data_IF_861801545102
#
_entry.id   IF_861801545102
#
_cell.length_a   1.000
_cell.length_b   1.000
_cell.length_c   1.000
_cell.angle_alpha   90.00
_cell.angle_beta   90.00
_cell.angle_gamma   90.00
#
_symmetry.space_group_name_H-M   'P 1'
#
loop_
_entity.id
_entity.type
_entity.pdbx_description
1 polymer ?
#
# COMPACT_ATOMS: atom_id res chain seq x y z
N UNK A 1 -1.17 2.61 -1.85
CA UNK A 1 -2.32 3.84 -1.93
C UNK A 1 -3.88 3.10 -1.32
N UNK A 2 -5.43 3.16 -0.79
CA UNK A 2 -5.78 2.72 -0.77
C UNK A 2 -6.50 1.56 -1.75
N UNK A 3 -6.28 1.94 -2.97
CA UNK A 3 -6.77 1.42 -3.72
C UNK A 3 -5.65 -0.03 -3.25
N UNK A 4 -4.50 0.09 -3.42
CA UNK A 4 -3.30 -0.96 -3.43
C UNK A 4 -4.06 -1.80 -2.39
N UNK A 5 -4.38 -1.30 -1.13
CA UNK A 5 -4.70 -2.21 -0.16
C UNK A 5 -5.55 -3.06 -0.31
N UNK A 6 -6.95 -2.43 -1.40
CA UNK A 6 -8.23 -3.36 -1.37
C UNK A 6 -7.90 -3.99 -3.06
N UNK A 7 -7.01 -3.75 -3.26
CA UNK A 7 -6.44 -4.45 -4.60
C UNK A 7 -5.05 -5.52 -4.24
N UNK A 8 -5.12 -5.40 -3.03
CA UNK A 8 -3.74 -6.20 -2.78
C UNK A 8 -2.26 -6.26 -3.32
N UNK A 9 -2.02 -4.76 -3.72
CA UNK A 9 -1.20 -4.66 -4.70
C UNK A 9 0.68 -4.05 -4.09
N UNK A 10 0.58 -5.20 -2.98
CA UNK A 10 1.78 -5.53 -2.22
C UNK A 10 3.27 -5.92 -2.46
N UNK A 11 3.04 -6.60 -3.92
CA UNK A 11 4.44 -7.87 -4.09
C UNK A 11 4.22 -8.89 -2.94
N UNK A 12 3.53 -8.70 -1.65
CA UNK A 12 3.87 -9.61 -0.63
C UNK A 12 2.44 -9.63 0.23
N UNK A 13 2.33 -11.10 0.51
CA UNK A 13 1.15 -10.92 1.09
C UNK A 13 1.11 -10.39 3.05
N UNK A 14 0.58 -9.53 3.26
CA UNK A 14 0.65 -8.69 4.50
C UNK A 14 0.27 -9.41 5.64
N UNK A 15 0.55 -9.34 6.85
CA UNK A 15 -0.19 -9.98 8.28
C UNK A 15 -1.52 -9.81 8.14
N UNK A 16 -2.64 -10.77 8.81
CA UNK A 16 -3.88 -10.30 8.54
C UNK A 16 -4.63 -9.35 9.38
N UNK A 17 -3.83 -9.50 10.54
CA UNK A 17 -3.85 -8.14 11.85
C UNK A 17 -3.41 -7.15 11.25
N UNK A 18 -2.93 -6.72 10.44
CA UNK A 18 -2.24 -5.13 10.09
C UNK A 18 -3.54 -4.88 8.44
N UNK A 19 -3.77 -5.82 7.75
CA UNK A 19 -5.08 -5.79 7.11
C UNK A 19 -6.16 -5.35 7.79
N UNK A 20 -6.64 -5.95 8.59
CA UNK A 20 -7.52 -5.46 9.64
C UNK A 20 -7.74 -4.04 10.18
N UNK A 21 -6.50 -3.89 10.58
CA UNK A 21 -5.91 -2.60 10.89
C UNK A 21 -6.29 -1.11 10.19
N UNK A 22 -5.74 -1.63 8.49
CA UNK A 22 -6.14 -1.04 7.82
C UNK A 22 -7.49 -0.70 7.19
N UNK A 23 -8.07 -1.88 7.47
CA UNK A 23 -9.46 -1.96 7.00
C UNK A 23 -10.55 -1.17 8.29
N UNK A 24 -10.51 -1.10 9.57
CA UNK A 24 -10.78 -0.64 10.80
C UNK A 24 -10.78 1.28 10.45
N UNK A 25 -9.48 1.55 9.85
CA UNK A 25 -8.73 2.95 9.57
C UNK A 25 -9.65 3.58 8.90
N UNK A 26 -9.54 2.48 7.63
CA UNK A 26 -10.19 3.21 6.12
C UNK A 26 -11.93 3.28 6.55
N UNK A 27 -12.34 2.27 7.05
CA UNK A 27 -13.53 2.85 7.53
C UNK A 27 -14.24 3.77 8.27
N UNK A 28 -13.17 4.02 9.20
CA UNK A 28 -13.20 5.20 10.39
C UNK A 28 -12.89 6.48 9.68
N UNK A 29 -12.23 6.23 9.06
CA UNK A 29 -11.85 7.62 7.95
C UNK A 29 -12.71 8.34 6.61
N UNK A 30 -13.33 7.08 6.78
CA UNK A 30 -14.40 7.35 5.11
C UNK A 30 -15.98 7.79 6.04
N UNK A 31 -16.32 7.44 6.48
CA UNK A 31 -17.63 7.50 7.22
C UNK A 31 -16.91 8.75 8.53
N UNK A 32 -16.40 9.34 8.81
CA UNK A 32 -15.82 10.50 9.36
C UNK A 32 -15.83 11.89 8.34
N UNK A 33 -15.38 11.05 6.83
CA UNK A 33 -15.52 12.18 6.36
C UNK A 33 -16.55 12.42 5.94
N UNK A 34 -17.59 11.47 5.24
CA UNK A 34 -18.90 11.41 4.58
C UNK A 34 -20.24 11.75 5.88
N UNK A 35 -19.95 11.27 6.73
CA UNK A 35 -20.79 11.16 8.22
C UNK A 35 -20.19 12.19 9.70
N UNK A 36 -19.54 13.20 9.36
CA UNK A 36 -18.87 13.57 10.69
C UNK A 36 -19.59 13.63 12.15
N UNK A 37 -21.01 13.86 11.96
CA UNK A 37 -21.75 13.97 13.68
C UNK A 37 -21.86 12.64 13.88
N UNK A 38 -22.32 11.23 13.02
CA UNK A 38 -22.79 10.58 13.29
C UNK A 38 -21.73 9.50 14.21
N UNK A 39 -22.05 8.64 14.93
CA UNK A 39 -21.20 7.37 15.67
C UNK A 39 -21.03 6.23 14.73
N UNK A 40 -20.05 5.99 14.73
CA UNK A 40 -19.36 5.12 13.55
C UNK A 40 -19.87 3.71 13.89
N UNK A 41 -20.54 2.82 13.67
CA UNK A 41 -20.82 1.13 13.90
C UNK A 41 -20.30 0.51 12.71
N UNK A 42 -20.43 -0.98 12.87
CA UNK A 42 -20.19 -2.18 11.79
C UNK A 42 -21.50 -2.05 10.93
N UNK A 43 -22.63 -2.29 11.46
CA UNK A 43 -24.21 -2.04 11.98
C UNK A 43 -24.31 -1.36 10.41
N UNK A 44 -23.85 0.12 10.69
CA UNK A 44 -24.72 1.46 9.87
C UNK A 44 -23.61 1.30 8.70
N UNK A 45 -22.40 1.18 8.64
CA UNK A 45 -21.53 0.87 8.11
C UNK A 45 -22.01 -0.32 6.68
N UNK A 46 -22.20 -1.32 7.30
CA UNK A 46 -23.03 -2.45 6.08
C UNK A 46 -24.10 -2.38 5.93
N UNK A 47 -25.13 -1.59 6.81
CA UNK A 47 -26.35 -1.37 5.74
C UNK A 47 -26.31 -0.60 5.10
N UNK A 48 -25.47 1.17 4.93
CA UNK A 48 -25.23 1.80 3.88
C UNK A 48 -24.62 2.16 3.04
N UNK A 49 -22.92 0.98 3.04
CA UNK A 49 -22.40 0.90 2.07
C UNK A 49 -21.44 -0.42 1.63
N UNK A 50 -22.06 -2.03 2.87
CA UNK A 50 -21.69 -2.92 2.90
C UNK A 50 -20.24 -2.79 3.34
N UNK A 51 -19.59 -3.66 3.66
CA UNK A 51 -18.17 -3.91 4.08
C UNK A 51 -17.11 -4.34 2.60
N UNK A 52 -17.67 -5.01 1.29
CA UNK A 52 -17.07 -5.87 0.46
C UNK A 52 -15.53 -4.32 0.27
N UNK A 53 -16.41 -2.58 0.03
CA UNK A 53 -15.61 -1.91 -0.50
C UNK A 53 -14.47 -1.48 0.34
N UNK A 54 -14.31 -2.23 1.19
CA UNK A 54 -13.62 -2.20 2.68
C UNK A 54 -12.48 -3.36 3.01
N UNK A 55 -12.53 -4.54 2.21
CA UNK A 55 -11.95 -5.56 2.52
C UNK A 55 -11.08 -5.93 1.94
N UNK A 56 -9.46 -6.18 1.94
CA UNK A 56 -8.94 -7.14 1.16
C UNK A 56 -9.33 -8.47 0.98
N UNK A 57 -9.40 -8.97 -0.12
CA UNK A 57 -9.95 -10.39 -0.17
C UNK A 57 -9.59 -11.61 0.53
N UNK A 58 -7.98 -11.27 0.79
CA UNK A 58 -7.26 -12.17 1.93
C UNK A 58 -8.23 -12.43 2.76
N UNK A 59 -8.37 -10.96 3.75
CA UNK A 59 -8.98 -11.09 5.14
C UNK A 59 -10.38 -11.97 4.83
N UNK A 60 -11.31 -12.07 3.94
CA UNK A 60 -12.50 -12.60 3.83
C UNK A 60 -11.95 -14.50 3.96
N UNK A 61 -11.25 -14.68 3.65
CA UNK A 61 -10.28 -16.17 3.25
C UNK A 61 -9.87 -16.65 4.23
N UNK A 62 -8.90 -15.54 4.86
CA UNK A 62 -8.00 -16.03 6.62
C UNK A 62 -8.34 -16.04 7.45
N UNK A 63 -10.01 -15.17 7.60
CA UNK A 63 -10.37 -15.14 9.40
C UNK A 63 -11.94 -15.59 8.84
N UNK A 64 -12.16 -16.06 10.07
CA UNK A 64 -13.86 -16.32 10.27
C UNK A 64 -14.77 -14.87 10.29
N UNK A 65 -15.70 -15.00 9.29
CA UNK A 65 -16.63 -13.77 9.58
C UNK A 65 -17.09 -13.54 10.55
N UNK A 66 -17.41 -13.90 11.79
CA UNK A 66 -17.76 -14.08 12.92
C UNK A 66 -16.83 -13.11 13.76
N UNK A 67 -15.89 -13.63 13.50
CA UNK A 67 -14.11 -12.94 14.70
C UNK A 67 -13.62 -12.28 13.47
N UNK A 68 -13.96 -11.67 12.33
CA UNK A 68 -13.65 -10.14 11.45
C UNK A 68 -14.51 -9.28 11.88
N UNK A 69 -15.68 -9.45 12.19
CA UNK A 69 -17.02 -8.72 12.46
C UNK A 69 -16.68 -7.69 13.85
N UNK A 70 -16.34 -9.01 14.53
CA UNK A 70 -16.07 -8.71 16.58
C UNK A 70 -14.76 -7.98 16.36
N UNK A 71 -13.93 -7.84 15.56
CA UNK A 71 -12.41 -7.31 15.68
C UNK A 71 -12.58 -5.85 14.78
N UNK A 72 -13.40 -5.74 13.78
CA UNK A 72 -13.22 -4.57 13.21
C UNK A 72 -14.51 -3.42 13.99
N UNK A 73 -15.36 -3.94 14.74
CA UNK A 73 -16.29 -3.68 15.69
C UNK A 73 -15.31 -3.07 17.01
N UNK A 74 -14.59 -3.76 17.39
CA UNK A 74 -14.04 -3.08 18.54
C UNK A 74 -13.23 -2.40 18.11
N UNK A 75 -11.71 -2.49 17.22
CA UNK A 75 -11.60 -1.50 16.34
C UNK A 75 -11.96 0.04 16.23
N UNK A 76 -13.03 0.03 15.96
CA UNK A 76 -13.99 1.03 15.11
C UNK A 76 -14.72 1.97 16.84
N UNK A 77 -14.61 1.19 17.79
CA UNK A 77 -15.17 1.73 19.12
C UNK A 77 -14.04 2.71 19.57
N UNK A 78 -12.47 1.78 19.35
CA UNK A 78 -11.26 2.35 19.68
C UNK A 78 -10.88 3.59 19.40
N UNK A 79 -11.24 3.62 17.96
CA UNK A 79 -11.09 5.20 17.38
C UNK A 79 -11.83 5.93 18.07
N UNK A 80 -12.88 5.55 18.64
CA UNK A 80 -13.78 6.90 18.94
C UNK A 80 -13.40 6.88 20.11
N UNK A 81 -12.89 6.48 21.10
CA UNK A 81 -12.67 6.65 22.54
C UNK A 81 -11.34 7.29 22.74
N UNK A 82 -10.90 7.79 22.09
CA UNK A 82 -9.40 8.52 21.85
C UNK A 82 -10.55 10.14 21.50
N UNK A 83 -10.53 10.79 22.02
CA UNK A 83 -10.75 12.36 21.37
C UNK A 83 -10.14 13.07 22.64
N UNK A 84 -8.61 13.28 22.48
CA UNK A 84 -7.96 14.44 22.95
C UNK A 84 -8.12 16.07 21.84
N UNK A 85 -8.67 16.09 20.59
CA UNK A 85 -8.91 16.93 19.70
C UNK A 85 -10.34 16.56 19.05
N UNK A 86 -11.11 17.41 18.93
CA UNK A 86 -12.23 17.24 18.60
C UNK A 86 -12.17 16.23 16.98
N UNK A 87 -13.60 16.17 16.45
CA UNK A 87 -14.08 15.19 15.61
C UNK A 87 -12.80 15.67 14.21
N UNK A 88 -12.68 16.62 14.07
CA UNK A 88 -11.74 17.19 12.78
C UNK A 88 -10.35 16.43 13.20
N UNK A 89 -10.05 16.73 14.24
CA UNK A 89 -8.30 16.15 15.07
C UNK A 89 -8.57 14.54 14.84
N UNK A 90 -9.28 13.83 15.37
CA UNK A 90 -9.33 12.53 15.56
C UNK A 90 -9.22 12.08 14.01
N UNK A 91 -10.13 12.36 12.96
CA UNK A 91 -9.94 12.00 11.17
C UNK A 91 -8.51 12.09 10.89
N UNK A 92 -7.77 12.78 10.79
CA UNK A 92 -6.70 13.76 10.55
C UNK A 92 -5.77 12.72 11.70
N UNK A 93 -5.63 12.52 13.01
CA UNK A 93 -4.84 10.95 13.51
C UNK A 93 -4.85 9.48 13.18
N UNK A 94 -6.14 9.33 12.90
CA UNK A 94 -6.55 8.13 11.82
C UNK A 94 -6.07 7.84 10.45
N UNK A 95 -5.72 9.23 9.84
CA UNK A 95 -5.39 9.40 8.48
C UNK A 95 -3.79 8.86 8.57
N UNK A 96 -2.46 9.46 9.66
CA UNK A 96 -1.45 9.43 9.98
C UNK A 96 -1.09 8.16 10.32
N UNK A 97 -2.03 7.67 11.23
CA UNK A 97 -2.24 5.96 11.59
C UNK A 97 -2.48 5.33 10.32
N UNK A 98 -3.19 5.08 9.57
CA UNK A 98 -3.03 4.76 8.34
C UNK A 98 -1.65 4.74 7.70
N UNK A 99 -1.52 5.91 7.30
CA UNK A 99 0.04 5.61 6.79
C UNK A 99 0.82 5.18 7.39
N UNK A 100 1.17 5.14 8.59
CA UNK A 100 2.28 4.22 9.23
C UNK A 100 2.31 3.33 9.28
N UNK A 101 0.91 2.13 9.14
CA UNK A 101 0.75 1.22 9.00
C UNK A 101 1.43 1.05 7.36
N UNK A 102 1.24 1.69 6.29
CA UNK A 102 1.12 1.16 5.26
C UNK A 102 2.73 1.78 5.15
N UNK A 103 3.45 2.27 5.65
CA UNK A 103 4.88 2.30 5.98
C UNK A 103 5.68 1.81 6.46
N UNK A 104 5.20 0.51 6.92
CA UNK A 104 6.19 -0.91 7.55
C UNK A 104 5.41 -1.79 5.94
N UNK A 105 5.41 -1.78 4.91
CA UNK A 105 5.28 -2.56 3.68
C UNK A 105 6.44 -1.89 2.73
N UNK A 106 7.38 -2.98 2.36
CA UNK A 106 8.34 -2.40 1.75
C UNK A 106 8.14 -1.80 0.50
N UNK A 107 6.90 -2.19 -0.25
CA UNK A 107 6.27 -1.52 -1.42
C UNK A 107 5.60 -0.24 -1.57
N UNK A 108 5.57 0.02 0.06
CA UNK A 108 5.06 1.44 -0.36
C UNK A 108 5.18 1.96 -0.64
N UNK A 109 5.01 3.52 -1.17
CA UNK A 109 5.31 4.81 -2.23
C UNK A 109 6.28 4.24 -3.22
N UNK A 110 6.25 3.12 -3.46
CA UNK A 110 7.26 2.20 -4.92
C UNK A 110 6.03 1.55 -5.54
N UNK A 111 6.17 0.84 -6.74
CA UNK A 111 6.00 0.45 -7.95
C UNK A 111 6.91 -0.38 -8.29
N UNK A 112 6.82 -1.93 -8.72
CA UNK A 112 7.10 -2.93 -9.13
C UNK A 112 6.92 -3.03 -10.34
N UNK A 113 8.37 -3.45 -11.25
CA UNK A 113 8.16 -3.34 -13.17
C UNK A 113 9.23 -4.53 -13.04
N UNK A 114 8.74 -5.32 -13.75
CA UNK A 114 9.31 -6.68 -14.04
C UNK A 114 10.01 -6.18 -15.59
N UNK A 115 11.23 -6.81 -15.50
CA UNK A 115 11.84 -6.52 -16.64
C UNK A 115 12.15 -7.86 -17.78
N UNK A 116 12.28 -7.57 -19.11
CA UNK A 116 12.92 -8.84 -19.85
C UNK A 116 14.57 -8.46 -20.07
N UNK A 117 14.41 -9.79 -20.02
CA UNK A 117 16.07 -9.71 -20.23
C UNK A 117 16.47 -9.72 -21.60
N UNK A 118 17.86 -8.53 -21.89
CA UNK A 118 17.93 -7.95 -23.02
C UNK A 118 18.50 -8.92 -24.20
N UNK A 119 18.92 -10.36 -23.63
CA UNK A 119 19.86 -11.53 -24.25
C UNK A 119 19.50 -12.42 -23.43
N UNK A 120 20.38 -13.46 -23.67
CA UNK A 120 20.57 -14.95 -23.21
C UNK A 120 20.97 -14.77 -22.15
N UNK A 121 21.87 -13.51 -21.89
CA UNK A 121 23.01 -13.85 -20.85
C UNK A 121 22.00 -12.88 -19.29
N UNK A 122 21.30 -11.86 -19.78
CA UNK A 122 20.29 -10.77 -18.84
C UNK A 122 19.34 -12.14 -18.68
N UNK A 123 18.99 -12.28 -17.19
CA UNK A 123 17.69 -12.95 -16.74
C UNK A 123 16.22 -11.98 -16.54
N UNK A 124 15.10 -12.27 -16.91
CA UNK A 124 14.26 -11.04 -16.18
C UNK A 124 14.55 -10.69 -15.00
N UNK A 125 14.40 -9.59 -14.36
CA UNK A 125 14.47 -9.13 -13.32
C UNK A 125 13.18 -8.43 -12.27
N UNK A 126 13.51 -7.83 -10.80
CA UNK A 126 12.00 -7.09 -10.77
C UNK A 126 12.87 -6.07 -10.20
N UNK A 127 12.43 -5.24 -10.56
CA UNK A 127 13.09 -3.16 -10.14
C UNK A 127 11.52 -2.98 -8.95
N UNK A 128 12.41 -2.43 -8.27
CA UNK A 128 11.71 -1.79 -7.08
C UNK A 128 11.68 -0.08 -7.21
N UNK A 129 10.95 0.72 -7.91
CA UNK A 129 10.93 2.35 -8.22
C UNK A 129 10.25 3.23 -7.24
N UNK A 130 10.63 3.86 -6.32
CA UNK A 130 10.02 4.76 -5.32
C UNK A 130 11.02 5.87 -4.52
N UNK A 131 10.41 6.75 -4.16
CA UNK A 131 11.26 8.14 -3.60
C UNK A 131 11.88 7.03 -2.17
N UNK A 132 11.57 6.02 -1.46
CA UNK A 132 12.35 5.49 -0.42
C UNK A 132 13.30 4.65 -1.42
N UNK A 133 13.37 4.41 -2.45
CA UNK A 133 14.02 3.47 -3.13
C UNK A 133 14.91 3.51 -4.12
N UNK A 134 14.80 5.11 -4.81
CA UNK A 134 15.41 4.89 -6.62
C UNK A 134 14.66 4.23 -7.21
N UNK A 135 15.89 3.74 -7.86
CA UNK A 135 15.62 2.86 -8.53
C UNK A 135 16.29 1.57 -7.92
N UNK A 136 15.88 0.33 -7.58
CA UNK A 136 16.84 -0.73 -7.02
C UNK A 136 16.24 -2.08 -7.51
N UNK A 137 16.83 -2.73 -7.82
CA UNK A 137 16.73 -4.41 -7.85
C UNK A 137 16.51 -5.24 -6.99
N UNK A 138 15.33 -5.95 -7.07
CA UNK A 138 14.86 -6.29 -5.95
C UNK A 138 14.95 -7.91 -5.54
N UNK A 139 15.99 -8.54 -4.76
CA UNK A 139 16.76 -10.31 -4.74
C UNK A 139 15.89 -10.80 -3.97
N UNK A 140 14.92 -10.42 -2.82
CA UNK A 140 14.05 -10.99 -2.36
C UNK A 140 13.33 -9.91 -1.26
N UNK A 141 12.08 -10.03 -2.02
CA UNK A 141 10.83 -9.20 -1.44
C UNK A 141 10.36 -9.17 -0.01
N UNK A 142 10.55 -10.53 0.29
CA UNK A 142 9.74 -11.32 1.38
C UNK A 142 10.75 -10.57 2.58
N UNK A 143 12.08 -10.70 2.42
CA UNK A 143 12.76 -9.99 3.52
C UNK A 143 13.35 -8.90 3.05
N UNK A 144 12.42 -8.18 2.44
CA UNK A 144 12.68 -6.78 1.70
C UNK A 144 14.25 -6.12 1.38
N UNK A 145 14.95 -7.46 1.09
CA UNK A 145 16.33 -7.40 0.37
C UNK A 145 16.19 -7.01 -1.15
N UNK A 146 17.23 -5.64 -1.20
CA UNK A 146 17.11 -4.81 -2.73
C UNK A 146 18.48 -4.29 -2.56
N UNK A 147 19.10 -3.95 -4.12
CA UNK A 147 19.99 -3.59 -4.21
C UNK A 147 19.78 -2.15 -5.15
N UNK A 148 19.79 -0.93 -4.55
CA UNK A 148 19.84 0.14 -5.06
C UNK A 148 20.52 0.57 -6.23
N UNK A 149 19.94 0.11 -7.61
CA UNK A 149 20.99 0.73 -9.03
C UNK A 149 21.17 2.35 -9.04
N UNK A 150 20.49 3.11 -8.82
CA UNK A 150 20.59 4.57 -8.76
C UNK A 150 19.28 4.97 -8.10
N UNK A 151 20.00 6.73 -7.32
CA UNK A 151 19.07 7.22 -7.08
C UNK A 151 18.82 8.24 -7.81
N UNK A 152 17.56 8.56 -7.62
CA UNK A 152 16.53 9.57 -8.64
C UNK A 152 17.84 10.80 -8.91
N UNK A 153 18.64 11.65 -7.99
CA UNK A 153 19.31 12.78 -8.00
C UNK A 153 20.53 12.75 -8.98
N UNK A 154 21.06 11.05 -9.59
CA UNK A 154 21.73 10.56 -9.89
C UNK A 154 21.73 10.79 -11.50
N UNK A 155 20.42 10.86 -11.80
CA UNK A 155 19.64 10.49 -12.93
C UNK A 155 19.82 11.56 -14.35
N UNK A 156 20.53 11.51 -14.87
CA UNK A 156 21.08 12.79 -15.88
C UNK A 156 19.72 12.54 -17.01
N UNK A 157 19.00 11.49 -17.33
CA UNK A 157 18.80 10.96 -18.72
C UNK A 157 18.16 9.71 -18.67
N UNK A 158 16.71 9.91 -19.23
CA UNK A 158 15.61 8.74 -19.30
C UNK A 158 15.89 8.40 -21.06
N UNK A 159 15.72 7.72 -21.67
CA UNK A 159 15.63 7.27 -23.10
C UNK A 159 14.56 6.24 -23.14
N UNK A 160 12.98 5.70 -23.98
CA UNK A 160 12.96 4.89 -24.14
C UNK A 160 13.12 4.77 -25.47
N UNK A 161 12.97 3.53 -25.76
CA UNK A 161 13.66 3.01 -26.97
C UNK A 161 12.19 1.73 -27.45
N UNK A 162 11.65 1.47 -28.59
CA UNK A 162 10.51 0.68 -29.26
C UNK A 162 11.30 -0.51 -29.70
N UNK A 163 11.15 -1.08 -29.01
CA UNK A 163 11.93 -2.62 -29.44
C UNK A 163 10.83 -3.27 -30.14
N UNK A 164 9.76 -3.99 -29.78
CA UNK A 164 8.74 -5.01 -30.18
C UNK A 164 7.66 -4.72 -29.59
N UNK A 165 6.49 -4.89 -30.46
CA UNK A 165 4.88 -5.44 -29.63
C UNK A 165 5.07 -5.82 -28.14
N UNK A 166 4.49 -4.02 -27.72
CA UNK A 166 4.44 -4.34 -25.94
C UNK A 166 6.07 -4.25 -25.29
N UNK A 167 6.99 -4.06 -26.09
CA UNK A 167 8.29 -4.22 -25.31
C UNK A 167 9.18 -3.12 -25.43
N UNK A 168 9.39 -1.95 -24.57
CA UNK A 168 10.51 -1.01 -24.97
C UNK A 168 11.72 -1.22 -23.91
N UNK A 169 12.78 -1.09 -24.44
CA UNK A 169 13.78 -0.62 -23.72
C UNK A 169 13.97 0.49 -23.14
N UNK A 170 14.13 1.00 -21.96
CA UNK A 170 14.49 2.19 -20.80
C UNK A 170 15.93 2.20 -20.49
N UNK A 171 16.91 3.47 -20.97
CA UNK A 171 18.29 3.60 -20.74
C UNK A 171 18.26 4.35 -20.00
N UNK A 172 18.66 4.55 -18.97
CA UNK A 172 19.33 5.74 -17.99
C UNK A 172 20.64 5.95 -17.98
N UNK A 173 20.70 7.15 -18.35
CA UNK A 173 22.21 7.93 -18.04
C UNK A 173 22.29 8.20 -16.27
N UNK A 174 23.42 7.91 -15.78
CA UNK A 174 23.79 8.57 -14.21
C UNK A 174 24.89 9.38 -14.68
N UNK A 175 25.09 10.26 -13.65
CA UNK A 175 25.51 11.47 -13.84
C UNK A 175 26.96 10.54 -12.97
N UNK A 176 28.36 10.48 -13.73
CA UNK A 176 29.58 10.70 -13.13
C UNK A 176 29.84 11.67 -11.89
N UNK A 177 29.82 10.74 -10.64
CA UNK A 177 30.80 11.51 -9.48
C UNK A 177 31.97 11.61 -9.41
N UNK A 178 31.98 13.59 -10.08
CA UNK A 178 33.32 14.00 -10.09
C UNK A 178 34.48 13.54 -9.12
#
# INVERSE_FOLDING_TARGET
SRNDVIRERFGMDPKPEMLLGLAALHIYITVSATRPSQKISLKNVEKEWGLEPFLPPSLLQGIKEKTLRKSLSQQLKAHQTHPSSGTKGSAIQAKLQYLRILNELPTFTGVLFNTVGLDEKQSATTLLVGPRHGISHVIDLKTNLTTVLSEFSKISKIQLFRENQGVARVETSIMDAK
#
